data_IF_368451701725
#
_entry.id   IF_368451701725
#
_cell.length_a   1.000
_cell.length_b   1.000
_cell.length_c   1.000
_cell.angle_alpha   90.00
_cell.angle_beta   90.00
_cell.angle_gamma   90.00
#
_symmetry.space_group_name_H-M   'P 1'
#
loop_
_entity.id
_entity.type
_entity.pdbx_description
1 polymer ?
#
# COMPACT_ATOMS: atom_id res chain seq x y z
N UNK A 1 -16.29 11.53 -0.68
CA UNK A 1 -15.79 10.04 -0.60
C UNK A 1 -15.74 9.18 0.50
N UNK A 2 -15.30 9.60 1.91
CA UNK A 2 -15.25 8.93 3.46
C UNK A 2 -17.18 9.13 3.36
N UNK A 3 -17.96 8.11 3.59
CA UNK A 3 -18.88 7.83 3.93
C UNK A 3 -20.02 7.37 3.08
N UNK A 4 -19.61 7.51 1.99
CA UNK A 4 -19.94 7.12 0.14
C UNK A 4 -20.24 5.89 0.05
N UNK A 5 -20.67 5.07 -0.40
CA UNK A 5 -21.08 3.64 -1.55
C UNK A 5 -19.63 4.18 -3.16
N UNK A 6 -19.50 2.94 -3.48
CA UNK A 6 -18.98 2.97 -5.11
C UNK A 6 -19.82 3.69 -6.14
N UNK A 7 -21.23 3.59 -6.09
CA UNK A 7 -21.64 4.39 -6.46
C UNK A 7 -22.32 6.04 -5.72
N UNK A 8 -21.11 6.42 -5.20
CA UNK A 8 -21.68 7.44 -4.76
C UNK A 8 -22.70 8.04 -3.93
N UNK A 9 -23.33 7.12 -3.50
CA UNK A 9 -24.66 6.89 -2.58
C UNK A 9 -24.15 7.45 -1.12
N UNK A 10 -24.66 8.40 -0.46
CA UNK A 10 -24.21 8.66 0.83
C UNK A 10 -24.69 7.18 2.21
N UNK A 11 -23.50 6.77 2.84
CA UNK A 11 -24.04 6.01 4.27
C UNK A 11 -24.35 6.70 5.46
N UNK A 12 -25.59 7.14 5.87
CA UNK A 12 -25.68 7.93 6.88
C UNK A 12 -25.28 7.30 8.03
N UNK A 13 -25.24 6.19 8.26
CA UNK A 13 -24.58 5.55 9.64
C UNK A 13 -23.13 5.98 9.59
N UNK A 14 -22.47 5.90 8.46
CA UNK A 14 -21.06 6.56 9.08
C UNK A 14 -21.01 7.55 9.92
N UNK A 15 -22.04 8.66 10.04
CA UNK A 15 -21.67 9.87 10.50
C UNK A 15 -20.90 11.28 9.88
N UNK A 16 -20.12 10.39 8.53
CA UNK A 16 -19.34 10.95 8.00
C UNK A 16 -19.62 11.67 6.74
N UNK A 17 -20.78 11.75 6.22
CA UNK A 17 -21.94 12.60 5.15
C UNK A 17 -22.63 13.67 5.76
N UNK A 18 -22.89 14.87 5.51
CA UNK A 18 -23.90 15.97 5.59
C UNK A 18 -24.73 16.02 5.64
N UNK A 19 -25.73 16.35 6.83
CA UNK A 19 -27.45 16.63 6.73
C UNK A 19 -27.77 17.30 5.81
N UNK A 20 -26.82 18.35 4.90
CA UNK A 20 -27.33 19.14 3.78
C UNK A 20 -26.80 19.47 2.54
N UNK A 21 -26.03 18.34 1.86
CA UNK A 21 -25.85 18.30 1.21
C UNK A 21 -24.15 18.24 1.05
N UNK A 22 -23.03 17.97 -0.23
CA UNK A 22 -21.77 18.17 0.30
C UNK A 22 -21.05 18.83 0.53
N UNK A 23 -20.80 18.81 2.02
CA UNK A 23 -19.79 20.01 2.55
C UNK A 23 -18.52 20.45 1.72
N UNK A 24 -17.66 21.57 1.95
CA UNK A 24 -16.59 22.02 1.11
C UNK A 24 -15.50 21.32 2.26
N UNK A 25 -14.57 21.28 1.95
CA UNK A 25 -13.21 20.84 2.81
C UNK A 25 -12.10 21.60 2.13
N UNK A 26 -10.90 21.76 2.70
CA UNK A 26 -9.72 22.19 2.49
C UNK A 26 -9.31 21.24 2.16
N UNK A 27 -8.42 20.46 0.92
CA UNK A 27 -7.12 20.27 0.66
C UNK A 27 -6.03 20.55 0.55
N UNK A 28 -5.05 20.21 1.85
CA UNK A 28 -3.67 20.98 1.66
C UNK A 28 -2.57 20.09 1.53
N UNK A 29 -1.44 20.14 0.61
CA UNK A 29 -0.17 19.71 0.03
C UNK A 29 0.55 19.02 1.55
N UNK A 30 0.97 18.10 1.43
CA UNK A 30 1.68 17.63 2.23
C UNK A 30 3.09 17.83 2.55
N UNK A 31 3.55 18.72 2.75
CA UNK A 31 5.22 19.07 2.44
C UNK A 31 6.34 17.29 2.49
N UNK A 32 7.02 17.46 1.86
CA UNK A 32 8.06 16.91 1.87
C UNK A 32 7.56 15.45 0.95
N UNK A 33 6.28 15.21 0.39
CA UNK A 33 5.44 14.09 0.06
C UNK A 33 5.75 14.03 -2.31
N UNK A 34 6.46 15.41 -2.13
CA UNK A 34 6.33 15.64 -3.72
C UNK A 34 7.56 14.58 -4.09
N UNK A 35 6.97 13.88 -5.21
CA UNK A 35 7.77 12.96 -6.12
C UNK A 35 7.70 13.02 -7.59
N UNK A 36 8.59 13.10 -8.37
CA UNK A 36 8.70 12.90 -9.71
C UNK A 36 8.03 11.73 -10.35
N UNK A 37 7.16 11.41 -10.72
CA UNK A 37 6.72 10.74 -11.70
C UNK A 37 7.57 9.98 -12.88
N UNK A 38 8.26 8.43 -12.40
CA UNK A 38 9.35 7.80 -13.27
C UNK A 38 8.75 7.63 -14.42
N UNK A 39 9.77 8.16 -15.79
CA UNK A 39 9.26 7.86 -17.24
C UNK A 39 8.07 8.43 -17.65
N UNK A 40 7.69 10.17 -17.07
CA UNK A 40 6.68 10.81 -17.57
C UNK A 40 7.33 11.45 -18.35
N UNK A 41 6.62 12.33 -19.95
CA UNK A 41 6.57 12.91 -20.51
C UNK A 41 5.69 13.82 -20.60
N UNK A 42 5.56 15.13 -20.78
CA UNK A 42 6.78 16.16 -19.69
C UNK A 42 6.61 15.41 -18.22
N UNK A 43 7.65 16.13 -17.73
CA UNK A 43 8.13 15.64 -16.57
C UNK A 43 6.45 16.79 -15.29
N UNK A 44 6.68 15.36 -14.74
CA UNK A 44 5.36 15.29 -13.64
C UNK A 44 5.78 15.13 -12.48
N UNK A 45 5.03 15.84 -11.57
CA UNK A 45 5.26 15.59 -10.11
C UNK A 45 3.57 15.71 -9.40
N UNK A 46 4.06 14.22 -8.24
CA UNK A 46 2.74 14.24 -7.65
C UNK A 46 3.07 14.03 -6.17
N UNK A 47 1.94 14.54 -5.30
CA UNK A 47 2.47 14.64 -3.77
C UNK A 47 1.29 14.53 -3.36
N UNK A 48 0.99 13.78 -1.85
CA UNK A 48 -0.09 13.96 -0.85
C UNK A 48 -0.81 14.92 -0.42
N UNK A 49 -1.89 15.09 -0.71
CA UNK A 49 -2.60 15.78 0.20
C UNK A 49 -3.27 15.66 1.34
N UNK A 50 -3.89 16.39 2.78
CA UNK A 50 -4.33 16.38 4.03
C UNK A 50 -5.51 17.11 3.42
N UNK A 51 -6.99 16.20 4.32
CA UNK A 51 -7.86 17.13 4.20
C UNK A 51 -8.26 17.86 5.65
N UNK A 52 -8.59 19.00 5.54
CA UNK A 52 -8.96 19.89 7.21
C UNK A 52 -10.64 20.20 6.39
N UNK A 53 -11.22 20.74 7.87
CA UNK A 53 -12.11 21.62 8.09
C UNK A 53 -12.18 22.89 7.44
N UNK A 54 -13.22 24.02 7.28
CA UNK A 54 -13.21 25.09 6.85
C UNK A 54 -12.48 25.98 7.28
N UNK A 55 -12.67 25.69 8.63
CA UNK A 55 -12.51 26.41 10.00
C UNK A 55 -10.64 26.15 10.02
N UNK A 56 -9.95 25.08 9.47
CA UNK A 56 -8.49 24.79 9.35
C UNK A 56 -8.44 23.89 10.20
N UNK A 57 -9.23 23.19 10.97
CA UNK A 57 -9.08 22.24 11.91
C UNK A 57 -8.55 20.50 11.11
N UNK A 58 -7.94 20.35 11.80
CA UNK A 58 -7.47 18.68 11.10
C UNK A 58 -8.56 17.85 10.66
N UNK A 59 -8.89 17.45 9.55
CA UNK A 59 -10.33 16.42 9.59
C UNK A 59 -10.26 15.10 10.21
N UNK A 60 -11.12 15.14 11.09
CA UNK A 60 -10.96 13.49 12.09
C UNK A 60 -10.59 12.25 11.11
N UNK A 61 -11.48 12.12 10.33
CA UNK A 61 -11.74 11.22 9.46
C UNK A 61 -9.96 10.95 8.05
N UNK A 62 -9.41 11.32 8.42
CA UNK A 62 -8.43 11.77 7.19
C UNK A 62 -7.47 10.57 8.13
N UNK A 63 -7.24 9.72 6.54
CA UNK A 63 -6.25 8.79 7.63
C UNK A 63 -4.96 9.12 7.92
N UNK A 64 -4.09 10.22 7.47
CA UNK A 64 -2.89 10.93 7.94
C UNK A 64 -3.09 10.86 9.21
N UNK A 65 -4.35 12.15 9.68
CA UNK A 65 -4.79 12.77 10.96
C UNK A 65 -4.85 11.34 12.40
N UNK A 66 -5.97 10.55 11.23
CA UNK A 66 -5.54 9.37 12.18
C UNK A 66 -4.36 8.76 13.04
N UNK A 67 -3.49 8.61 12.11
CA UNK A 67 -2.21 7.69 12.07
C UNK A 67 -1.17 8.57 12.89
N UNK A 68 -1.36 10.38 12.52
CA UNK A 68 -0.86 10.94 13.58
C UNK A 68 -1.07 11.39 15.09
N UNK A 69 -2.37 11.00 15.45
CA UNK A 69 -2.78 10.66 16.10
C UNK A 69 -2.39 9.51 17.22
N UNK A 70 -2.23 8.65 16.49
CA UNK A 70 -1.85 7.43 17.11
C UNK A 70 0.17 7.32 17.76
N UNK A 71 0.48 8.06 16.46
CA UNK A 71 1.70 8.28 16.88
C UNK A 71 2.03 9.43 18.23
N UNK A 72 1.53 10.85 17.97
CA UNK A 72 1.38 11.30 19.51
C UNK A 72 0.93 10.72 20.79
N UNK A 73 0.08 9.71 20.78
CA UNK A 73 -0.29 8.76 22.29
C UNK A 73 1.02 7.87 22.17
N UNK A 74 1.44 7.54 21.15
CA UNK A 74 2.93 6.36 21.61
C UNK A 74 4.18 7.41 22.49
N UNK A 75 3.99 8.60 21.49
CA UNK A 75 5.52 9.63 22.22
C UNK A 75 4.70 10.00 23.24
N UNK A 76 3.71 10.05 23.77
CA UNK A 76 3.31 10.41 25.30
C UNK A 76 3.54 9.34 26.65
N UNK A 77 3.71 7.91 25.55
CA UNK A 77 4.37 7.00 26.67
C UNK A 77 5.35 7.02 26.75
N UNK A 78 6.54 7.82 25.65
CA UNK A 78 8.02 7.62 25.57
C UNK A 78 8.22 5.98 24.56
N UNK A 79 7.08 6.10 23.79
CA UNK A 79 7.17 5.14 22.74
C UNK A 79 7.62 5.28 21.45
N UNK A 80 7.72 4.81 20.24
CA UNK A 80 7.81 5.04 18.79
C UNK A 80 7.90 3.63 18.44
N UNK A 81 7.07 3.78 17.20
CA UNK A 81 6.53 2.40 16.65
C UNK A 81 7.58 2.77 15.08
N UNK A 82 7.88 1.27 15.13
CA UNK A 82 8.50 1.18 13.75
C UNK A 82 7.80 0.20 12.98
N UNK A 83 7.39 0.88 11.77
CA UNK A 83 6.75 -0.60 10.33
C UNK A 83 7.11 -0.49 9.20
N UNK A 84 6.92 -2.13 8.77
CA UNK A 84 7.05 -2.07 7.16
C UNK A 84 5.80 -3.16 7.17
N UNK A 85 5.61 -3.11 5.35
CA UNK A 85 4.81 -3.35 5.23
C UNK A 85 5.04 -4.47 3.70
N UNK A 86 4.02 -5.58 3.83
CA UNK A 86 4.12 -6.59 2.28
C UNK A 86 2.93 -6.12 1.22
N UNK A 87 3.03 -6.38 0.45
CA UNK A 87 2.22 -5.59 -0.52
C UNK A 87 1.89 -6.32 -1.84
N UNK A 88 0.67 -7.09 -1.70
CA UNK A 88 0.22 -8.26 -2.26
C UNK A 88 -0.39 -7.73 -3.48
N UNK A 89 -0.46 -8.24 -4.69
CA UNK A 89 -0.86 -7.59 -5.83
C UNK A 89 -1.51 -9.23 -6.77
N UNK A 90 -2.61 -8.54 -7.74
CA UNK A 90 -2.25 -9.25 -9.13
C UNK A 90 -1.99 -8.66 -10.47
N UNK A 91 -1.25 -9.46 -10.82
CA UNK A 91 -1.27 -8.62 -12.56
C UNK A 91 -2.36 -9.45 -12.91
N UNK A 92 -3.08 -8.26 -13.84
CA UNK A 92 -4.08 -9.13 -14.78
C UNK A 92 -4.52 -8.37 -16.16
N UNK A 93 -4.89 -9.40 -17.10
CA UNK A 93 -4.92 -8.57 -18.48
C UNK A 93 -6.11 -7.85 -18.40
N UNK A 94 -6.42 -6.51 -19.50
CA UNK A 94 -7.22 -5.76 -19.66
C UNK A 94 -8.37 -6.21 -20.12
N UNK A 95 -8.14 -7.47 -20.49
CA UNK A 95 -9.29 -8.41 -21.54
C UNK A 95 -9.81 -9.58 -20.37
N UNK A 96 -10.88 -9.70 -20.46
CA UNK A 96 -11.68 -10.45 -20.03
C UNK A 96 -11.46 -11.98 -20.54
N UNK A 97 -12.04 -12.81 -20.25
CA UNK A 97 -12.64 -14.08 -21.16
C UNK A 97 -13.81 -13.82 -21.77
N UNK A 98 -13.92 -15.36 -21.97
CA UNK A 98 -15.41 -15.20 -22.51
C UNK A 98 -16.54 -15.66 -21.95
N UNK A 99 -15.95 -15.46 -20.45
CA UNK A 99 -17.38 -15.23 -19.85
C UNK A 99 -17.63 -14.34 -18.53
N UNK A 100 -16.37 -13.49 -18.89
CA UNK A 100 -16.44 -12.02 -18.45
C UNK A 100 -15.41 -12.17 -17.23
N UNK A 101 -15.04 -13.20 -16.70
CA UNK A 101 -14.04 -13.12 -15.03
C UNK A 101 -12.66 -12.14 -16.41
N UNK A 102 -11.65 -12.14 -14.69
CA UNK A 102 -10.73 -11.39 -15.10
C UNK A 102 -9.14 -12.70 -15.28
N UNK A 103 -8.58 -12.31 -15.85
CA UNK A 103 -7.44 -13.44 -15.82
C UNK A 103 -6.06 -12.72 -15.52
N UNK A 104 -5.17 -13.75 -15.70
CA UNK A 104 -3.96 -13.16 -15.21
C UNK A 104 -3.07 -12.81 -16.65
N UNK A 105 -2.47 -11.62 -16.45
CA UNK A 105 -1.75 -11.40 -17.20
C UNK A 105 -0.56 -12.23 -17.25
N UNK A 106 0.08 -12.25 -19.22
CA UNK A 106 0.75 -13.06 -19.51
C UNK A 106 1.80 -12.48 -19.61
N UNK A 107 2.82 -12.99 -19.77
CA UNK A 107 4.37 -12.99 -19.25
C UNK A 107 4.41 -11.74 -20.26
N UNK A 108 4.94 -10.38 -19.90
CA UNK A 108 6.02 -9.52 -20.15
C UNK A 108 7.22 -9.89 -21.51
N UNK A 109 7.66 -10.94 -20.90
CA UNK A 109 9.22 -10.96 -21.89
C UNK A 109 8.40 -12.08 -22.91
N UNK A 110 7.63 -13.12 -22.96
CA UNK A 110 7.89 -13.86 -24.18
C UNK A 110 6.29 -13.79 -24.29
N UNK A 111 5.40 -13.36 -23.91
CA UNK A 111 3.71 -13.25 -23.91
C UNK A 111 3.42 -14.43 -23.43
N UNK A 112 3.87 -15.56 -22.68
CA UNK A 112 3.01 -16.58 -21.98
C UNK A 112 2.37 -16.74 -21.16
N UNK A 113 1.42 -17.71 -21.71
CA UNK A 113 -0.17 -17.09 -20.21
C UNK A 113 0.24 -18.00 -18.84
N UNK A 114 -0.12 -16.96 -17.95
CA UNK A 114 0.52 -17.42 -16.34
C UNK A 114 -0.96 -18.01 -16.01
N UNK A 115 -1.03 -19.43 -16.10
CA UNK A 115 -2.01 -20.17 -15.60
C UNK A 115 -1.51 -20.88 -14.20
N UNK A 116 -0.19 -21.49 -13.72
CA UNK A 116 -0.03 -22.69 -12.98
C UNK A 116 -0.01 -21.80 -11.85
N UNK A 117 0.33 -22.64 -10.85
CA UNK A 117 0.18 -21.98 -9.33
C UNK A 117 1.49 -22.25 -8.91
N UNK A 118 2.48 -21.57 -9.05
CA UNK A 118 4.06 -21.21 -8.48
C UNK A 118 4.38 -20.07 -7.47
N UNK A 119 4.33 -20.91 -6.36
CA UNK A 119 4.90 -19.67 -5.24
C UNK A 119 6.38 -19.90 -5.19
N UNK A 120 6.86 -18.57 -5.15
CA UNK A 120 8.40 -18.79 -4.89
C UNK A 120 8.92 -18.79 -6.31
N UNK A 121 8.62 -19.00 -6.91
CA UNK A 121 9.02 -19.53 -8.97
C UNK A 121 9.56 -18.55 -9.10
N UNK A 122 11.00 -18.47 -9.79
CA UNK A 122 11.84 -17.57 -10.20
C UNK A 122 11.81 -17.64 -11.92
N UNK A 123 11.57 -18.57 -11.94
CA UNK A 123 10.70 -18.35 -14.07
C UNK A 123 9.28 -17.36 -13.89
N UNK A 124 8.56 -17.48 -13.10
CA UNK A 124 7.72 -16.87 -13.02
C UNK A 124 7.96 -15.42 -12.71
N UNK A 125 8.34 -14.93 -12.09
CA UNK A 125 9.44 -13.45 -12.01
C UNK A 125 10.22 -13.48 -12.97
N UNK A 126 10.84 -13.57 -13.74
CA UNK A 126 11.52 -14.22 -14.83
C UNK A 126 10.96 -13.18 -16.28
N UNK A 127 9.57 -14.06 -16.47
CA UNK A 127 8.73 -13.72 -17.38
C UNK A 127 7.71 -12.40 -17.36
N UNK A 128 8.08 -11.70 -15.85
CA UNK A 128 7.34 -10.47 -15.50
C UNK A 128 8.99 -9.26 -15.47
N UNK A 129 9.56 -9.77 -16.03
CA UNK A 129 11.43 -8.78 -15.00
C UNK A 129 11.42 -7.61 -15.93
N UNK A 130 10.95 -7.30 -17.20
CA UNK A 130 10.73 -6.26 -17.91
C UNK A 130 9.57 -5.07 -17.26
N UNK A 131 8.95 -5.35 -16.72
CA UNK A 131 7.41 -4.63 -15.29
C UNK A 131 8.64 -4.30 -14.31
N UNK A 132 9.20 -5.79 -13.68
CA UNK A 132 9.45 -5.43 -12.42
C UNK A 132 10.98 -4.26 -12.36
N UNK A 133 11.88 -4.40 -13.35
CA UNK A 133 12.69 -3.01 -13.24
C UNK A 133 12.21 -2.05 -13.41
N UNK A 134 11.34 -1.67 -13.49
CA UNK A 134 10.56 -0.18 -14.02
C UNK A 134 9.88 0.37 -12.50
N UNK A 135 9.33 -0.80 -12.29
CA UNK A 135 8.92 -1.03 -10.45
C UNK A 135 10.07 -0.68 -9.40
N UNK A 136 11.19 -1.25 -9.64
CA UNK A 136 12.26 -1.12 -9.00
C UNK A 136 12.98 0.97 -9.50
N UNK A 137 13.01 0.28 -10.48
CA UNK A 137 13.64 1.82 -10.90
C UNK A 137 13.29 2.95 -10.44
N UNK A 138 11.37 2.88 -10.35
CA UNK A 138 10.47 4.20 -9.89
C UNK A 138 10.47 4.16 -8.40
N UNK A 139 10.72 2.71 -7.82
CA UNK A 139 10.60 3.07 -6.66
C UNK A 139 12.17 3.59 -5.51
N UNK A 140 13.10 3.58 -6.56
CA UNK A 140 14.28 4.18 -6.48
C UNK A 140 14.58 5.73 -6.48
N UNK A 141 13.86 5.86 -7.55
CA UNK A 141 14.05 7.41 -7.85
C UNK A 141 13.11 7.91 -6.78
N UNK A 142 12.10 7.59 -6.05
CA UNK A 142 11.20 7.61 -4.94
C UNK A 142 11.60 7.90 -3.67
N UNK A 143 12.62 6.97 -3.85
CA UNK A 143 13.09 6.60 -2.26
C UNK A 143 12.83 5.95 -1.49
N UNK A 144 11.99 4.67 -1.91
CA UNK A 144 11.68 3.95 -1.27
C UNK A 144 12.25 2.59 -1.54
N UNK A 145 12.61 2.03 -0.07
CA UNK A 145 13.77 1.00 0.16
C UNK A 145 12.90 -0.56 0.01
N UNK A 146 12.45 -0.40 -1.48
CA UNK A 146 12.04 -2.24 -1.85
C UNK A 146 13.26 -3.17 -1.26
N UNK A 147 12.61 -3.90 -0.89
CA UNK A 147 13.59 -4.97 -0.34
C UNK A 147 13.65 -6.80 -1.64
N UNK A 148 12.53 -6.79 -1.03
CA UNK A 148 12.17 -7.86 -2.85
C UNK A 148 10.39 -7.75 -3.45
N UNK A 149 11.13 -8.90 -4.55
CA UNK A 149 9.53 -9.24 -4.74
C UNK A 149 9.65 -11.04 -5.26
N UNK A 150 8.22 -11.37 -4.86
CA UNK A 150 8.20 -12.72 -4.93
C UNK A 150 6.98 -12.96 -5.56
N UNK A 151 6.88 -14.07 -6.33
CA UNK A 151 5.93 -14.91 -6.78
C UNK A 151 5.22 -15.63 -5.72
N UNK A 152 3.81 -15.27 -5.89
CA UNK A 152 2.67 -15.78 -4.70
C UNK A 152 1.59 -17.19 -5.20
N UNK A 153 1.20 -17.36 -4.65
CA UNK A 153 0.43 -18.85 -5.18
C UNK A 153 -0.65 -18.73 -5.97
N UNK A 154 -1.50 -17.68 -6.43
CA UNK A 154 -1.99 -17.38 -7.56
C UNK A 154 -1.33 -17.12 -8.63
N UNK A 155 -2.01 -17.45 -9.99
CA UNK A 155 -1.56 -17.54 -11.17
C UNK A 155 -1.62 -15.47 -10.95
N UNK A 156 -0.46 -15.30 -11.46
CA UNK A 156 -0.54 -13.41 -11.66
C UNK A 156 -0.28 -12.84 -10.56
N UNK A 157 -0.31 -13.36 -9.27
CA UNK A 157 -0.15 -12.51 -7.92
C UNK A 157 1.28 -12.53 -7.26
N UNK A 158 2.05 -11.56 -7.17
CA UNK A 158 3.49 -11.32 -6.39
C UNK A 158 2.97 -10.31 -5.46
N UNK A 159 4.15 -10.34 -4.46
CA UNK A 159 4.16 -9.40 -3.42
C UNK A 159 5.48 -8.82 -3.50
N UNK A 160 5.25 -7.48 -3.19
CA UNK A 160 6.23 -6.62 -2.67
C UNK A 160 6.68 -6.59 -1.38
N UNK A 161 7.91 -7.00 -1.21
CA UNK A 161 8.22 -6.17 0.73
C UNK A 161 9.16 -4.69 0.59
N UNK A 162 8.97 -4.44 1.43
CA UNK A 162 9.72 -3.00 1.81
C UNK A 162 10.78 -2.80 2.81
N UNK A 163 11.75 -2.39 3.04
CA UNK A 163 12.50 -2.54 4.66
C UNK A 163 11.80 -1.54 5.51
N UNK A 164 11.64 -1.62 6.89
CA UNK A 164 11.00 -0.89 8.16
C UNK A 164 11.39 0.23 7.62
N UNK A 165 10.90 1.75 8.24
CA UNK A 165 11.19 2.46 8.54
C UNK A 165 10.61 2.64 10.20
N UNK A 166 11.70 3.78 10.77
CA UNK A 166 11.59 4.09 12.24
C UNK A 166 10.42 5.39 11.90
N UNK A 167 10.19 5.80 11.14
CA UNK A 167 8.75 6.42 10.99
C UNK A 167 7.98 5.93 10.19
N UNK A 168 6.59 5.45 10.81
CA UNK A 168 5.74 5.08 10.84
C UNK A 168 4.45 5.90 9.55
N UNK A 169 4.72 6.64 9.69
CA UNK A 169 4.06 7.85 8.85
C UNK A 169 4.86 7.91 7.29
N UNK A 170 6.28 7.77 7.66
CA UNK A 170 6.86 7.98 6.29
C UNK A 170 6.50 6.35 5.54
N UNK A 171 6.77 4.80 6.58
CA UNK A 171 6.37 3.78 6.07
C UNK A 171 4.73 3.60 5.02
N UNK A 172 4.16 4.48 6.07
CA UNK A 172 3.08 4.68 5.29
C UNK A 172 2.38 5.37 3.82
N UNK A 173 3.29 6.53 3.47
CA UNK A 173 3.70 7.43 2.87
C UNK A 173 3.82 6.31 1.41
N UNK A 174 5.24 5.67 2.02
CA UNK A 174 6.18 4.44 0.89
C UNK A 174 4.99 3.65 0.42
N UNK A 175 4.32 3.02 1.20
CA UNK A 175 3.63 1.81 0.87
C UNK A 175 2.28 2.68 0.04
N UNK A 176 1.75 3.74 0.07
CA UNK A 176 0.70 4.34 -0.79
C UNK A 176 1.52 4.85 -2.06
N UNK A 177 2.58 5.21 -1.91
CA UNK A 177 2.88 5.81 -3.29
C UNK A 177 3.76 4.56 -3.92
N UNK A 178 4.27 3.12 -3.58
CA UNK A 178 4.35 2.17 -4.24
C UNK A 178 3.40 1.81 -4.64
N UNK A 179 2.15 1.43 -4.10
CA UNK A 179 1.24 1.19 -4.52
C UNK A 179 0.81 1.84 -6.14
N UNK A 180 1.03 3.31 -6.11
CA UNK A 180 0.44 4.35 -7.32
C UNK A 180 1.75 4.17 -8.09
N UNK A 181 2.89 3.41 -7.82
CA UNK A 181 3.75 3.29 -9.08
C UNK A 181 3.83 1.99 -9.91
N UNK A 182 3.45 0.74 -8.77
CA UNK A 182 2.92 -0.65 -9.80
C UNK A 182 2.08 -0.43 -10.60
N UNK A 183 0.74 0.41 -10.00
CA UNK A 183 -0.41 0.84 -11.20
C UNK A 183 -0.25 1.72 -12.39
N UNK A 184 1.12 2.22 -11.73
CA UNK A 184 1.35 3.22 -13.18
C UNK A 184 2.50 2.45 -14.60
N UNK A 185 3.25 1.42 -13.41
CA UNK A 185 4.39 0.78 -14.09
C UNK A 185 3.56 -0.45 -15.29
N UNK A 186 2.67 -0.87 -14.11
CA UNK A 186 2.14 -2.35 -15.11
C UNK A 186 0.70 -1.34 -15.92
N UNK A 187 -0.23 -0.39 -15.92
CA UNK A 187 -0.76 0.26 -17.13
C UNK A 187 0.29 0.44 -18.19
N UNK A 188 1.73 1.01 -17.98
CA UNK A 188 2.10 2.01 -19.55
C UNK A 188 2.62 0.48 -20.01
N UNK A 189 2.89 -0.82 -19.73
CA UNK A 189 2.92 -1.56 -20.14
C UNK A 189 1.29 -3.00 -20.58
N UNK A 190 0.36 -1.90 -20.38
CA UNK A 190 -0.60 -2.46 -21.20
C UNK A 190 -1.72 -3.46 -20.08
N UNK A 191 -1.46 -3.32 -19.15
CA UNK A 191 -1.42 -4.76 -17.69
C UNK A 191 -2.31 -3.69 -16.33
N UNK A 192 -2.89 -4.47 -15.91
CA UNK A 192 -3.80 -3.91 -14.90
C UNK A 192 -3.33 -4.34 -13.39
N UNK A 193 -2.80 -3.85 -12.52
CA UNK A 193 -1.85 -4.09 -11.42
C UNK A 193 -3.57 -3.85 -10.37
N UNK A 194 -4.11 -4.98 -10.24
CA UNK A 194 -5.01 -5.21 -8.90
C UNK A 194 -4.60 -5.37 -7.54
N UNK A 195 -5.33 -4.11 -6.42
CA UNK A 195 -4.98 -4.41 -5.35
C UNK A 195 -6.43 -4.67 -4.32
N UNK A 196 -7.43 -5.55 -5.20
CA UNK A 196 -8.51 -6.12 -4.75
C UNK A 196 -7.85 -7.70 -3.66
N UNK A 197 -8.60 -7.45 -2.54
CA UNK A 197 -8.22 -8.66 -1.34
C UNK A 197 -8.74 -10.00 -1.95
N UNK A 198 -9.46 -10.28 -2.89
CA UNK A 198 -9.77 -11.16 -3.65
C UNK A 198 -10.54 -10.96 -4.75
N UNK A 199 -9.67 -10.79 -6.16
CA UNK A 199 -10.19 -10.47 -7.92
C UNK A 199 -10.62 -11.52 -8.25
N UNK A 200 -10.02 -12.68 -7.61
CA UNK A 200 -10.50 -14.30 -8.49
C UNK A 200 -10.77 -15.08 -7.15
N UNK A 201 -12.32 -15.80 -7.37
CA UNK A 201 -13.27 -16.54 -5.66
C UNK A 201 -12.83 -17.58 -5.84
N UNK A 202 -11.98 -18.24 -7.19
CA UNK A 202 -11.53 -19.86 -6.58
C UNK A 202 -9.57 -19.71 -6.54
N UNK A 203 -8.96 -18.39 -6.26
CA UNK A 203 -7.87 -18.33 -6.34
C UNK A 203 -7.39 -17.52 -4.46
N UNK A 204 -6.38 -17.70 -4.21
CA UNK A 204 -5.61 -16.78 -3.40
C UNK A 204 -6.01 -15.72 -2.96
N UNK A 205 -6.34 -14.98 -2.07
CA UNK A 205 -6.55 -13.50 -1.69
C UNK A 205 -5.13 -12.59 -1.67
N UNK A 206 -5.57 -11.70 -2.00
CA UNK A 206 -4.31 -10.82 -1.68
C UNK A 206 -4.43 -9.89 -0.11
N UNK A 207 -3.29 -10.09 0.96
CA UNK A 207 -3.30 -9.35 1.93
C UNK A 207 -2.03 -8.32 1.75
N UNK A 208 -2.31 -7.57 2.86
CA UNK A 208 -1.11 -6.46 3.15
C UNK A 208 -0.59 -7.12 4.21
N UNK A 209 0.19 -7.08 4.56
CA UNK A 209 0.98 -7.54 6.26
C UNK A 209 1.50 -6.01 6.58
N UNK A 210 1.43 -6.14 7.77
CA UNK A 210 2.13 -5.02 8.30
C UNK A 210 3.05 -5.37 10.01
N UNK A 211 3.99 -5.21 9.84
CA UNK A 211 4.86 -5.43 10.57
C UNK A 211 5.35 -3.94 11.64
N UNK A 212 5.20 -4.41 12.87
CA UNK A 212 5.10 -3.51 13.81
C UNK A 212 6.54 -3.63 14.68
N UNK A 213 7.25 -2.71 15.13
CA UNK A 213 7.47 -2.92 16.61
C UNK A 213 7.68 -1.64 17.52
N UNK A 214 8.09 -1.58 18.49
CA UNK A 214 8.28 -0.49 19.34
C UNK A 214 9.14 -0.22 20.36
N UNK A 215 9.63 0.73 20.40
CA UNK A 215 10.60 1.22 20.80
C UNK A 215 11.21 2.17 21.64
N UNK A 216 11.44 2.38 23.08
CA UNK A 216 11.38 3.02 23.75
C UNK A 216 12.16 4.26 23.61
N UNK A 217 12.79 4.85 24.32
CA UNK A 217 13.49 6.18 24.38
C UNK A 217 14.92 6.34 24.55
N UNK A 218 15.48 5.55 24.94
CA UNK A 218 16.75 4.24 24.26
C UNK A 218 16.92 4.02 22.93
N UNK A 219 15.98 3.52 22.35
CA UNK A 219 15.84 2.75 20.84
C UNK A 219 16.02 1.15 20.95
N UNK A 220 15.61 0.78 22.68
CA UNK A 220 15.45 -0.54 22.66
C UNK A 220 14.14 -1.14 21.68
N UNK A 221 14.41 -2.44 21.66
CA UNK A 221 12.54 -2.58 20.82
C UNK A 221 11.86 -3.29 22.30
N UNK A 222 10.60 -2.85 22.93
CA UNK A 222 10.15 -3.51 24.00
C UNK A 222 9.06 -4.37 23.41
N UNK A 223 9.17 -5.10 22.37
CA UNK A 223 8.56 -6.25 22.10
C UNK A 223 9.58 -7.10 22.33
N UNK A 224 11.27 -7.15 22.62
CA UNK A 224 11.84 -7.81 22.27
C UNK A 224 11.87 -8.49 24.03
N UNK A 225 11.78 -9.97 24.78
CA UNK A 225 12.36 -10.20 25.40
C UNK A 225 13.67 -10.93 25.89
N UNK A 226 14.59 -11.29 26.89
CA UNK A 226 15.79 -11.98 26.77
C UNK A 226 14.74 -13.58 27.61
N UNK A 227 14.95 -14.34 26.23
CA UNK A 227 14.38 -15.87 26.45
C UNK A 227 13.37 -16.32 26.10
N UNK A 228 13.32 -16.00 24.86
CA UNK A 228 11.63 -16.96 24.38
C UNK A 228 10.51 -16.70 25.07
N UNK A 229 10.19 -15.75 25.74
CA UNK A 229 8.98 -15.09 26.08
C UNK A 229 8.46 -13.90 25.79
N UNK A 230 7.05 -14.05 25.32
CA UNK A 230 6.15 -12.94 24.66
C UNK A 230 6.44 -11.58 25.70
N UNK A 231 7.18 -10.62 25.80
CA UNK A 231 7.16 -9.47 26.27
C UNK A 231 5.82 -8.98 26.67
N UNK A 232 5.35 -8.22 28.50
CA UNK A 232 4.45 -7.89 28.71
C UNK A 232 3.42 -6.79 27.45
N UNK A 233 4.25 -6.07 26.74
CA UNK A 233 4.04 -5.04 26.42
C UNK A 233 3.62 -5.76 24.52
N UNK A 234 4.45 -6.68 24.29
CA UNK A 234 3.77 -7.23 22.93
C UNK A 234 2.52 -8.51 23.17
N UNK A 235 2.16 -8.84 24.45
CA UNK A 235 1.17 -9.42 24.37
C UNK A 235 -0.14 -8.37 24.75
N UNK A 236 0.00 -7.21 25.33
CA UNK A 236 -0.65 -5.94 25.21
C UNK A 236 -0.95 -5.58 23.76
N UNK A 237 -0.15 -5.88 23.10
CA UNK A 237 -0.32 -5.35 21.23
C UNK A 237 -0.94 -5.98 20.63
N UNK A 238 -0.95 -7.75 21.08
CA UNK A 238 -1.32 -8.80 20.19
C UNK A 238 -3.20 -8.45 20.71
N UNK A 239 -3.79 -8.44 21.78
CA UNK A 239 -5.29 -8.74 22.85
C UNK A 239 -5.19 -9.17 23.87
#
# INVERSE_FOLDING_TARGET
ILGQEVCGEDVDATGLVWDRGDGDMRAWPVAGTLKLVHGSSPLRGEMLISLYDLDGSPMPSDPRHVLQRQIDRLADKGLRAAAAFELEFFLLDNERDASGAVRPASDVLDGRATTATDVYSMEKLQGMLPLFNEIYAAAEAAAIPVENMISEYAPGQYELTVHYRDDVMQAATDLMTLKRIVKQQARAQGITACFMAKPMSECAGSGMHCHLSLQNEAGQNVFAEEESALSPTLRHAVG
#
